data_IF_757675337558
#
_entry.id   IF_757675337558
#
_cell.length_a   1.000
_cell.length_b   1.000
_cell.length_c   1.000
_cell.angle_alpha   90.00
_cell.angle_beta   90.00
_cell.angle_gamma   90.00
#
_symmetry.space_group_name_H-M   'P 1'
#
loop_
_entity.id
_entity.type
_entity.pdbx_description
1 polymer ?
#
# COMPACT_ATOMS: atom_id res chain seq x y z
N UNK A 1 -16.98 -0.67 -31.29
CA UNK A 1 -16.32 0.61 -31.90
C UNK A 1 -15.95 0.75 -30.43
N UNK A 2 -14.52 1.24 -30.43
CA UNK A 2 -14.31 1.95 -29.09
C UNK A 2 -14.60 3.02 -28.69
N UNK A 3 -14.10 3.83 -27.56
CA UNK A 3 -14.34 5.51 -27.54
C UNK A 3 -13.38 6.14 -27.58
N UNK A 4 -13.56 7.35 -28.06
CA UNK A 4 -12.68 8.28 -28.79
C UNK A 4 -11.78 8.70 -27.48
N UNK A 5 -10.76 9.43 -27.47
CA UNK A 5 -10.18 10.76 -26.30
C UNK A 5 -10.99 11.94 -25.90
N UNK A 6 -11.54 12.30 -27.67
CA UNK A 6 -12.13 13.57 -27.57
C UNK A 6 -13.43 13.66 -26.75
N UNK A 7 -13.70 12.28 -26.52
CA UNK A 7 -15.66 11.99 -25.95
C UNK A 7 -15.65 11.86 -24.42
N UNK A 8 -14.32 10.82 -24.23
CA UNK A 8 -14.06 10.76 -22.62
C UNK A 8 -13.30 12.06 -22.21
N UNK A 9 -12.68 12.69 -22.89
CA UNK A 9 -12.01 14.10 -22.14
C UNK A 9 -13.28 14.80 -21.97
N UNK A 10 -14.48 15.07 -22.38
CA UNK A 10 -16.04 15.50 -21.98
C UNK A 10 -16.19 15.20 -20.48
N UNK A 11 -15.86 14.25 -20.27
CA UNK A 11 -16.56 13.72 -18.96
C UNK A 11 -15.45 13.61 -17.49
N UNK A 12 -15.51 14.74 -17.65
CA UNK A 12 -14.44 15.41 -16.75
C UNK A 12 -14.97 16.32 -15.75
N UNK A 13 -16.21 16.43 -15.14
CA UNK A 13 -16.71 17.08 -14.03
C UNK A 13 -17.10 15.98 -12.88
N UNK A 14 -17.47 16.23 -11.58
CA UNK A 14 -17.65 15.61 -10.46
C UNK A 14 -18.48 14.89 -10.34
N UNK A 15 -20.08 15.85 -11.52
CA UNK A 15 -21.43 15.00 -11.94
C UNK A 15 -21.37 14.93 -13.05
N UNK A 16 -20.41 14.27 -13.66
CA UNK A 16 -20.43 13.56 -15.52
C UNK A 16 -18.29 12.83 -15.52
N UNK A 17 -18.08 11.48 -14.95
CA UNK A 17 -17.04 11.65 -14.70
C UNK A 17 -16.43 10.44 -15.05
N UNK A 18 -15.65 10.38 -16.07
CA UNK A 18 -15.36 8.85 -16.63
C UNK A 18 -13.50 9.02 -16.41
N UNK A 19 -13.25 7.75 -15.91
CA UNK A 19 -11.83 7.42 -16.11
C UNK A 19 -11.20 6.15 -17.07
N UNK A 20 -9.98 5.77 -17.81
CA UNK A 20 -10.01 4.78 -18.52
C UNK A 20 -8.74 4.25 -17.41
N UNK A 21 -8.70 2.50 -17.29
CA UNK A 21 -8.28 1.90 -16.28
C UNK A 21 -7.82 0.48 -17.37
N UNK A 22 -6.31 0.30 -17.80
CA UNK A 22 -6.35 -0.77 -18.59
C UNK A 22 -7.11 -0.95 -20.17
N UNK A 23 -6.93 0.55 -20.32
CA UNK A 23 -8.05 0.21 -21.67
C UNK A 23 -9.09 0.48 -21.66
N UNK A 24 -10.07 0.12 -20.28
CA UNK A 24 -11.35 0.04 -20.10
C UNK A 24 -11.77 1.35 -19.48
N UNK A 25 -12.79 1.80 -20.43
CA UNK A 25 -13.42 3.35 -19.61
C UNK A 25 -14.46 2.88 -18.32
N UNK A 26 -14.57 3.47 -17.56
CA UNK A 26 -15.25 3.58 -16.74
C UNK A 26 -16.49 4.39 -16.28
N UNK A 27 -17.36 4.95 -15.96
CA UNK A 27 -18.12 5.92 -14.80
C UNK A 27 -18.03 5.76 -13.73
N UNK A 28 -17.30 6.39 -12.95
CA UNK A 28 -17.17 6.40 -11.41
C UNK A 28 -17.54 8.15 -10.95
N UNK A 29 -18.93 8.41 -11.52
CA UNK A 29 -19.67 9.82 -11.18
C UNK A 29 -20.78 9.66 -9.69
N UNK A 30 -20.82 8.14 -9.72
CA UNK A 30 -21.84 7.83 -8.12
C UNK A 30 -21.08 7.36 -7.38
N UNK A 31 -19.60 6.58 -8.12
CA UNK A 31 -18.47 5.79 -6.75
C UNK A 31 -17.47 6.79 -6.11
N UNK A 32 -17.06 8.10 -7.11
CA UNK A 32 -16.11 8.51 -6.35
C UNK A 32 -16.18 9.51 -5.08
N UNK A 33 -17.65 9.66 -4.87
CA UNK A 33 -17.67 10.06 -3.53
C UNK A 33 -17.69 8.95 -2.52
N UNK A 34 -17.49 7.91 -2.35
CA UNK A 34 -17.18 6.47 -1.77
C UNK A 34 -16.06 5.86 -1.85
N UNK A 35 -15.39 7.04 -2.91
CA UNK A 35 -14.02 6.21 -2.51
C UNK A 35 -13.17 6.40 -1.69
N UNK A 36 -12.76 4.83 -0.82
CA UNK A 36 -11.81 5.05 0.40
C UNK A 36 -10.70 6.03 0.58
N UNK A 37 -9.90 5.96 -0.80
CA UNK A 37 -9.01 7.20 -0.85
C UNK A 37 -9.38 8.53 -0.90
N UNK A 38 -10.46 8.85 -0.88
CA UNK A 38 -11.23 10.22 -1.34
C UNK A 38 -11.46 10.67 -2.66
N UNK A 39 -12.46 11.10 -2.96
CA UNK A 39 -12.86 11.52 -4.24
C UNK A 39 -12.18 12.61 -4.71
N UNK A 40 -10.89 13.23 -4.66
CA UNK A 40 -10.21 14.19 -5.21
C UNK A 40 -9.09 13.57 -6.33
N UNK A 41 -8.66 12.10 -6.09
CA UNK A 41 -8.03 11.15 -6.09
C UNK A 41 -8.22 10.83 -7.76
N UNK A 42 -9.63 10.62 -7.77
CA UNK A 42 -9.94 9.82 -8.72
C UNK A 42 -10.44 11.56 -9.82
N UNK A 43 -10.94 12.35 -9.17
CA UNK A 43 -11.20 13.80 -9.87
C UNK A 43 -9.90 14.12 -10.62
N UNK A 44 -8.67 14.00 -10.17
CA UNK A 44 -7.43 14.49 -10.37
C UNK A 44 -7.43 13.75 -11.76
N UNK A 45 -7.97 12.46 -12.24
CA UNK A 45 -8.33 11.89 -13.97
C UNK A 45 -9.29 12.09 -13.99
N UNK A 46 -10.22 12.71 -13.98
CA UNK A 46 -11.05 12.91 -14.70
C UNK A 46 -11.26 13.27 -16.11
N UNK A 47 -11.65 12.73 -17.38
CA UNK A 47 -12.01 12.66 -18.50
C UNK A 47 -9.63 12.49 -18.73
N UNK A 48 -9.32 11.24 -18.02
CA UNK A 48 -8.27 10.63 -18.89
C UNK A 48 -7.61 9.20 -18.19
N UNK A 49 -6.52 8.72 -18.56
CA UNK A 49 -5.93 8.01 -18.59
C UNK A 49 -5.17 7.76 -16.61
N UNK A 50 -6.10 6.96 -16.26
CA UNK A 50 -5.79 6.74 -14.99
C UNK A 50 -4.97 5.24 -14.60
N UNK A 51 -4.57 4.63 -15.65
CA UNK A 51 -4.01 2.96 -15.76
C UNK A 51 -2.99 2.83 -14.32
N UNK A 52 -1.67 3.80 -14.86
CA UNK A 52 -0.72 4.16 -14.55
C UNK A 52 -1.00 4.15 -12.83
N UNK A 53 -1.42 4.90 -12.47
CA UNK A 53 -1.70 5.61 -11.10
C UNK A 53 -2.74 4.67 -9.69
N UNK A 54 -3.31 3.98 -10.89
CA UNK A 54 -4.82 2.60 -10.23
C UNK A 54 -3.30 1.42 -10.10
N UNK A 55 -2.95 1.22 -10.83
CA UNK A 55 -2.04 0.06 -10.48
C UNK A 55 -0.71 -0.10 -9.23
N UNK A 56 -0.60 1.07 -8.97
CA UNK A 56 0.46 1.57 -8.30
C UNK A 56 0.03 1.22 -6.81
N UNK A 57 -1.54 1.17 -6.33
CA UNK A 57 -2.00 1.42 -5.36
C UNK A 57 -3.43 0.79 -5.42
N UNK A 58 -3.75 -0.07 -6.63
CA UNK A 58 -4.93 -1.51 -7.00
C UNK A 58 -4.25 -2.46 -7.17
N UNK A 59 -5.12 -3.77 -7.38
CA UNK A 59 -4.69 -4.84 -8.51
C UNK A 59 -5.77 -4.20 -9.73
N UNK A 60 -5.21 -5.01 -10.47
CA UNK A 60 -6.34 -4.42 -11.83
C UNK A 60 -7.46 -5.48 -11.72
N UNK A 61 -7.90 -6.16 -11.02
CA UNK A 61 -9.02 -7.11 -11.21
C UNK A 61 -9.92 -6.44 -10.24
N UNK A 62 -9.31 -5.25 -9.09
CA UNK A 62 -10.40 -5.24 -7.92
C UNK A 62 -11.09 -4.19 -8.69
N UNK A 63 -11.23 -3.11 -9.70
CA UNK A 63 -12.27 -2.03 -10.43
C UNK A 63 -13.41 -3.41 -11.08
N UNK A 64 -12.77 -4.13 -12.03
CA UNK A 64 -13.90 -5.11 -12.39
C UNK A 64 -14.45 -5.91 -11.90
N UNK A 65 -14.31 -6.70 -9.99
CA UNK A 65 -14.95 -7.14 -9.43
C UNK A 65 -15.75 -6.01 -8.56
N UNK A 66 -15.60 -4.99 -7.87
CA UNK A 66 -15.92 -3.94 -7.20
C UNK A 66 -17.15 -3.04 -7.84
N UNK A 67 -16.98 -3.12 -9.15
CA UNK A 67 -18.39 -1.99 -9.64
C UNK A 67 -19.03 -2.75 -10.26
N UNK A 68 -20.32 -2.74 -10.57
CA UNK A 68 -21.27 -3.53 -11.45
C UNK A 68 -20.85 -3.46 -12.94
N UNK A 69 -21.01 -4.09 -13.92
CA UNK A 69 -20.69 -4.21 -15.12
C UNK A 69 -21.40 -2.95 -15.60
N UNK A 70 -22.72 -2.47 -15.52
CA UNK A 70 -23.41 -0.96 -15.89
C UNK A 70 -22.11 -0.36 -15.79
N UNK A 71 -21.42 0.36 -15.15
CA UNK A 71 -20.65 1.16 -15.22
C UNK A 71 -19.56 0.58 -15.94
N UNK A 72 -19.36 -0.17 -17.17
CA UNK A 72 -18.16 -0.29 -17.80
C UNK A 72 -19.15 0.73 -19.33
N UNK A 73 -18.45 1.39 -19.20
CA UNK A 73 -18.85 2.27 -20.46
C UNK A 73 -18.32 1.32 -22.26
N UNK A 74 -17.04 1.05 -21.99
CA UNK A 74 -16.81 0.40 -22.97
C UNK A 74 -14.72 0.08 -22.93
N UNK A 75 -14.45 -0.07 -24.36
CA UNK A 75 -12.98 0.09 -24.52
C UNK A 75 -12.22 1.58 -24.82
N UNK A 76 -11.42 1.78 -24.60
CA UNK A 76 -10.45 3.02 -25.61
C UNK A 76 -10.45 3.19 -27.02
N UNK A 77 -10.31 3.78 -27.85
CA UNK A 77 -10.02 3.88 -29.25
C UNK A 77 -9.00 3.96 -28.84
N UNK A 78 -7.79 2.96 -29.04
CA UNK A 78 -6.09 3.45 -29.22
C UNK A 78 -5.88 4.31 -30.57
N UNK A 79 -6.30 4.14 -31.72
CA UNK A 79 -5.90 5.38 -32.84
C UNK A 79 -6.51 6.26 -32.27
N UNK A 80 -7.18 7.18 -31.01
CA UNK A 80 -7.45 8.56 -31.02
C UNK A 80 -6.15 9.17 -29.96
N UNK A 81 -5.83 8.18 -29.76
CA UNK A 81 -5.20 8.99 -28.79
C UNK A 81 -3.78 9.61 -28.98
N UNK A 82 -3.91 11.05 -28.37
CA UNK A 82 -2.64 12.16 -28.85
C UNK A 82 -1.60 12.45 -27.73
N UNK A 83 -0.67 12.57 -28.31
CA UNK A 83 0.42 13.18 -27.22
C UNK A 83 0.11 14.18 -26.13
N UNK A 84 -0.58 14.66 -26.38
CA UNK A 84 -0.79 16.10 -25.11
C UNK A 84 -1.90 14.61 -24.19
N UNK A 85 -2.89 14.15 -24.72
CA UNK A 85 -3.81 13.05 -23.79
C UNK A 85 -3.27 12.36 -22.97
N UNK A 86 -1.86 11.94 -23.44
CA UNK A 86 -1.18 10.92 -22.89
C UNK A 86 -0.08 11.34 -21.89
N UNK A 87 -0.08 12.73 -21.82
CA UNK A 87 0.68 13.09 -20.55
C UNK A 87 0.05 13.06 -19.33
N UNK A 88 0.83 12.80 -18.31
CA UNK A 88 -0.02 12.36 -16.96
C UNK A 88 -0.59 13.97 -16.39
N UNK A 89 -1.50 13.58 -15.62
CA UNK A 89 -1.79 15.11 -15.08
C UNK A 89 -0.54 15.82 -13.91
N UNK A 90 -0.28 17.25 -13.86
CA UNK A 90 0.45 17.65 -13.54
C UNK A 90 1.36 16.46 -11.66
N UNK A 91 2.03 16.33 -11.77
CA UNK A 91 2.48 15.31 -10.24
C UNK A 91 3.35 16.55 -9.53
N UNK A 92 2.89 16.27 -7.88
CA UNK A 92 3.66 17.16 -7.07
C UNK A 92 4.54 16.33 -6.23
N UNK A 93 4.41 14.86 -7.09
CA UNK A 93 5.68 13.97 -6.02
C UNK A 93 6.48 14.02 -6.66
N UNK A 94 7.21 14.12 -5.25
CA UNK A 94 8.53 13.93 -5.38
C UNK A 94 9.11 12.14 -5.77
N UNK A 95 9.39 11.96 -7.04
CA UNK A 95 9.72 10.68 -6.84
C UNK A 95 11.38 10.56 -6.09
N UNK A 96 11.47 9.80 -5.11
CA UNK A 96 12.42 9.20 -4.59
C UNK A 96 13.78 9.75 -5.69
N UNK A 97 14.75 10.05 -5.13
CA UNK A 97 15.68 10.25 -6.22
C UNK A 97 16.89 8.79 -5.86
N UNK A 98 17.24 8.07 -7.07
CA UNK A 98 17.95 6.62 -6.26
C UNK A 98 19.08 6.89 -5.96
N UNK A 99 19.69 6.79 -4.48
CA UNK A 99 20.89 7.13 -4.31
C UNK A 99 20.73 7.85 -2.64
N UNK A 100 19.63 8.39 -2.65
CA UNK A 100 19.58 8.76 -1.31
C UNK A 100 19.22 8.21 -0.10
N UNK A 101 19.09 6.78 0.07
CA UNK A 101 18.64 5.91 1.11
C UNK A 101 20.38 5.99 2.25
N UNK A 102 20.16 5.92 3.67
CA UNK A 102 21.13 5.89 4.05
C UNK A 102 21.41 4.23 3.81
N UNK A 103 22.89 3.81 4.61
CA UNK A 103 23.31 2.34 4.66
C UNK A 103 22.75 2.03 5.33
N UNK A 104 22.45 0.67 5.70
CA UNK A 104 21.25 -0.34 6.66
C UNK A 104 22.40 -0.48 7.77
N UNK A 105 23.86 -0.62 7.48
CA UNK A 105 24.20 -0.63 9.13
C UNK A 105 24.48 0.78 9.68
N UNK A 106 24.29 2.34 9.48
CA UNK A 106 23.62 3.02 10.38
C UNK A 106 22.55 2.76 11.28
N UNK A 107 21.84 2.17 10.79
CA UNK A 107 20.33 1.81 11.73
C UNK A 107 20.47 1.31 13.17
N UNK A 108 20.64 1.74 14.32
CA UNK A 108 20.54 1.40 15.36
C UNK A 108 19.67 0.95 16.06
N UNK A 109 18.35 1.27 15.61
CA UNK A 109 17.27 1.05 16.42
C UNK A 109 15.95 1.60 14.80
N UNK A 110 14.41 1.17 15.83
CA UNK A 110 13.43 0.89 14.74
C UNK A 110 13.25 2.60 14.82
N UNK A 111 13.67 3.56 14.90
CA UNK A 111 13.34 5.03 15.07
C UNK A 111 14.30 5.71 14.59
N UNK A 112 15.32 5.24 13.77
CA UNK A 112 16.02 5.26 12.46
C UNK A 112 15.37 5.28 11.27
N UNK A 113 14.76 3.80 11.30
CA UNK A 113 13.57 3.69 9.78
C UNK A 113 12.72 4.99 10.03
N UNK A 114 12.14 5.26 11.24
CA UNK A 114 10.75 6.54 11.05
C UNK A 114 11.72 7.46 10.81
N UNK A 115 12.89 7.95 11.06
CA UNK A 115 13.71 9.42 10.60
C UNK A 115 13.85 9.00 9.27
N UNK A 116 14.49 8.19 8.50
CA UNK A 116 14.81 8.25 7.42
C UNK A 116 13.42 7.80 6.00
N UNK A 117 12.50 7.09 6.92
CA UNK A 117 11.49 7.20 6.27
C UNK A 117 10.65 9.01 6.24
N UNK A 118 10.57 9.72 6.88
CA UNK A 118 9.90 11.05 6.84
C UNK A 118 10.45 11.71 5.66
N UNK A 119 11.89 11.52 6.04
CA UNK A 119 12.50 12.58 4.86
C UNK A 119 12.66 11.91 3.45
N UNK A 120 12.07 10.55 3.71
CA UNK A 120 12.43 10.23 2.03
C UNK A 120 11.19 10.15 1.35
N UNK A 121 10.31 9.48 2.24
CA UNK A 121 8.69 9.22 1.87
C UNK A 121 8.01 10.85 1.29
N UNK A 122 7.09 10.71 0.60
CA UNK A 122 6.19 11.69 -0.02
C UNK A 122 5.64 12.54 0.84
N UNK A 123 5.09 13.41 1.47
CA UNK A 123 4.18 14.01 2.22
C UNK A 123 3.04 13.03 2.39
N UNK A 124 2.25 12.95 1.37
CA UNK A 124 1.04 12.18 1.30
C UNK A 124 1.09 10.40 2.13
N UNK A 125 2.13 9.86 1.12
CA UNK A 125 2.51 8.82 1.63
C UNK A 125 3.21 8.68 3.57
N UNK A 126 3.95 9.82 3.77
CA UNK A 126 4.31 9.65 5.36
C UNK A 126 2.94 10.59 5.90
N UNK A 127 2.37 11.08 5.65
CA UNK A 127 0.81 11.40 6.40
C UNK A 127 0.38 9.98 6.42
N UNK A 128 -0.11 8.93 5.50
CA UNK A 128 -0.17 8.20 5.79
C UNK A 128 -0.03 6.78 6.54
N UNK A 129 0.79 6.71 6.58
CA UNK A 129 1.74 5.90 7.52
C UNK A 129 1.92 6.20 9.29
N UNK A 130 2.43 7.95 9.44
CA UNK A 130 2.81 8.41 10.42
C UNK A 130 1.42 8.65 11.26
N UNK A 131 0.27 9.14 10.58
CA UNK A 131 -0.95 9.58 11.36
C UNK A 131 -1.53 8.12 12.04
N UNK A 132 -3.00 8.74 12.87
CA UNK A 132 -3.31 8.21 13.80
C UNK A 132 -5.15 8.35 13.90
N UNK A 133 -6.04 8.03 14.39
CA UNK A 133 -6.79 8.95 14.72
C UNK A 133 -6.85 10.29 15.53
N UNK A 134 -7.65 11.38 14.94
CA UNK A 134 -8.09 12.55 15.41
C UNK A 134 -6.42 12.94 15.95
N UNK A 135 -6.14 13.20 17.45
CA UNK A 135 -5.19 13.62 17.88
C UNK A 135 -4.26 12.98 18.15
N UNK A 136 -3.65 11.86 17.80
CA UNK A 136 -3.25 10.85 18.31
C UNK A 136 -3.01 10.53 19.60
N UNK A 137 -3.65 10.51 20.41
CA UNK A 137 -3.56 10.52 22.26
C UNK A 137 -3.21 8.71 21.92
N UNK A 138 -4.20 7.99 21.71
CA UNK A 138 -4.34 6.55 21.64
C UNK A 138 -2.55 6.09 21.10
N UNK A 139 -2.46 6.94 20.09
CA UNK A 139 -1.13 6.32 19.67
C UNK A 139 0.47 6.83 20.38
N UNK A 140 -0.02 7.65 21.31
CA UNK A 140 0.95 7.84 22.19
C UNK A 140 0.90 7.24 23.68
N UNK A 141 -0.15 7.00 23.72
CA UNK A 141 -0.34 6.10 25.37
C UNK A 141 0.03 4.75 24.99
N UNK A 142 -0.41 4.31 23.56
CA UNK A 142 0.01 2.68 22.97
C UNK A 142 1.67 2.68 23.45
N UNK A 143 2.13 3.52 22.91
CA UNK A 143 4.11 3.65 22.65
C UNK A 143 4.88 3.58 24.45
N UNK A 144 3.85 4.97 25.53
CA UNK A 144 5.04 5.45 26.25
C UNK A 144 3.85 4.56 27.73
N UNK A 145 3.03 3.49 27.41
CA UNK A 145 2.67 2.72 28.83
C UNK A 145 4.13 1.52 28.61
N UNK A 146 4.78 1.15 27.80
CA UNK A 146 5.92 0.43 28.34
C UNK A 146 6.67 0.28 28.92
N UNK A 147 6.99 1.91 29.22
CA UNK A 147 7.79 3.21 29.85
C UNK A 147 7.14 2.95 31.65
N UNK A 148 6.61 2.56 31.27
CA UNK A 148 5.29 1.89 33.14
C UNK A 148 5.25 0.91 33.51
N UNK A 149 5.98 0.00 32.91
CA UNK A 149 6.18 -1.65 33.05
C UNK A 149 8.03 -1.29 33.08
N UNK A 150 8.57 -1.43 34.59
CA UNK A 150 9.78 -2.24 34.66
C UNK A 150 10.01 -3.65 35.21
N UNK A 151 11.26 -4.20 34.39
CA UNK A 151 11.62 -5.32 34.49
C UNK A 151 12.26 -5.67 35.52
N UNK A 152 11.89 -6.75 36.58
CA UNK A 152 12.64 -7.67 37.57
C UNK A 152 13.36 -8.49 37.13
N UNK A 153 14.83 -8.05 36.45
CA UNK A 153 15.66 -9.40 36.23
C UNK A 153 16.26 -10.21 37.61
N UNK A 154 16.16 -11.92 37.00
CA UNK A 154 16.71 -12.29 38.15
C UNK A 154 18.36 -12.60 37.48
N UNK A 155 18.78 -11.98 38.88
CA UNK A 155 20.02 -12.36 38.78
C UNK A 155 20.90 -13.78 39.34
N UNK A 156 22.34 -13.61 38.95
CA UNK A 156 22.57 -15.25 38.98
C UNK A 156 22.10 -16.45 38.21
N UNK A 157 21.81 -16.33 37.25
CA UNK A 157 20.86 -17.16 36.15
C UNK A 157 22.08 -17.60 35.04
N UNK A 158 22.43 -18.49 34.53
CA UNK A 158 23.15 -19.27 33.99
C UNK A 158 22.22 -18.51 32.36
N UNK A 159 22.89 -17.50 31.21
CA UNK A 159 22.51 -17.07 30.24
C UNK A 159 23.24 -17.38 28.96
N UNK A 160 24.14 -18.21 29.37
CA UNK A 160 24.95 -18.45 28.61
C UNK A 160 24.72 -18.61 26.76
N UNK A 161 23.07 -20.06 26.95
CA UNK A 161 22.64 -20.15 25.53
C UNK A 161 20.73 -19.57 26.03
N UNK A 162 20.58 -18.50 25.16
CA UNK A 162 19.16 -18.55 25.14
C UNK A 162 18.35 -18.54 23.90
N UNK A 163 16.84 -18.70 24.09
CA UNK A 163 16.23 -19.45 23.11
C UNK A 163 15.15 -18.26 22.57
N UNK A 164 15.13 -17.82 21.44
CA UNK A 164 13.71 -16.52 21.66
C UNK A 164 12.23 -17.52 20.83
N UNK A 165 12.89 -18.98 20.10
CA UNK A 165 11.45 -19.43 19.49
C UNK A 165 10.28 -19.81 20.27
N UNK A 166 9.41 -19.42 19.36
CA UNK A 166 7.97 -19.63 20.00
C UNK A 166 7.32 -20.51 18.67
N UNK A 167 6.21 -20.94 19.45
CA UNK A 167 4.77 -21.22 18.43
C UNK A 167 3.65 -20.40 18.69
N UNK A 168 3.41 -19.93 17.43
CA UNK A 168 2.23 -18.93 17.18
C UNK A 168 1.43 -19.84 16.30
N UNK A 169 -0.16 -19.73 16.72
CA UNK A 169 -0.90 -20.60 16.19
C UNK A 169 -0.32 -21.87 15.42
N UNK A 170 -0.52 -22.71 16.16
CA UNK A 170 0.43 -24.13 15.87
C UNK A 170 1.67 -23.97 14.45
N UNK A 171 2.55 -22.97 14.25
CA UNK A 171 3.51 -22.51 13.52
C UNK A 171 4.76 -21.91 14.49
N UNK A 172 5.76 -22.54 14.02
CA UNK A 172 7.10 -22.14 14.57
C UNK A 172 7.54 -21.03 14.19
N UNK A 173 8.02 -20.32 15.11
CA UNK A 173 8.73 -18.60 14.78
C UNK A 173 10.12 -18.50 15.26
N UNK A 174 10.95 -17.85 14.98
CA UNK A 174 12.55 -17.33 15.29
C UNK A 174 12.19 -16.34 16.35
N UNK A 175 11.44 -15.49 16.71
CA UNK A 175 11.04 -15.14 17.94
C UNK A 175 9.45 -14.91 17.93
N UNK A 176 9.02 -13.87 19.23
CA UNK A 176 7.74 -13.97 19.42
C UNK A 176 7.61 -12.86 19.06
N UNK A 177 7.40 -12.31 17.51
CA UNK A 177 6.80 -10.95 16.92
C UNK A 177 6.41 -11.67 15.90
N UNK A 178 5.35 -10.89 15.05
CA UNK A 178 5.04 -11.21 13.71
C UNK A 178 4.93 -9.69 13.04
N UNK A 179 4.63 -9.56 11.75
CA UNK A 179 4.47 -8.79 11.34
C UNK A 179 2.68 -8.37 11.25
N UNK A 180 2.54 -7.27 11.55
CA UNK A 180 0.69 -6.92 11.81
C UNK A 180 0.58 -6.19 10.34
N UNK A 181 -0.95 -7.28 9.91
CA UNK A 181 -1.27 -6.36 8.51
C UNK A 181 -1.04 -4.49 8.21
N UNK A 182 -0.44 -4.46 7.57
CA UNK A 182 -0.73 -2.84 7.06
C UNK A 182 -0.91 -3.11 5.10
N UNK A 183 -1.63 -2.02 5.06
CA UNK A 183 -2.41 -1.33 3.65
C UNK A 183 -1.28 -0.64 2.86
N UNK A 184 -1.25 -1.09 1.60
CA UNK A 184 -0.55 -0.13 0.56
C UNK A 184 0.96 0.47 0.44
N UNK A 185 1.44 -0.81 0.98
CA UNK A 185 2.85 -1.06 1.24
C UNK A 185 3.76 -0.44 -0.69
N UNK A 186 3.28 -0.98 -1.46
CA UNK A 186 3.63 -0.17 -2.79
C UNK A 186 3.67 1.40 -2.43
N UNK A 187 3.09 1.95 -1.53
CA UNK A 187 3.49 3.41 -1.60
C UNK A 187 4.83 3.77 -1.05
N UNK A 188 5.68 2.88 -0.30
CA UNK A 188 6.64 2.56 0.06
C UNK A 188 7.98 2.13 -1.11
N UNK A 189 6.97 0.87 -1.37
CA UNK A 189 8.39 0.07 -2.36
C UNK A 189 7.53 -0.89 -3.41
N UNK A 190 8.06 -0.02 -4.75
CA UNK A 190 7.25 -0.76 -5.99
C UNK A 190 6.86 -1.85 -6.09
N UNK A 191 7.73 -3.13 -5.24
CA UNK A 191 7.18 -4.48 -5.24
C UNK A 191 6.23 -5.12 -3.52
N UNK A 192 5.69 -3.76 -3.36
CA UNK A 192 4.64 -3.59 -1.83
C UNK A 192 5.22 -4.14 -0.76
N UNK A 193 3.81 -5.42 -0.22
CA UNK A 193 3.84 -6.24 0.64
C UNK A 193 4.82 -7.86 -0.21
N UNK A 194 5.33 -8.09 -1.53
CA UNK A 194 6.33 -9.27 -1.72
C UNK A 194 7.51 -8.94 -0.66
N UNK A 195 8.12 -7.72 -0.74
CA UNK A 195 9.63 -7.49 0.03
C UNK A 195 9.52 -7.35 1.30
N UNK A 196 8.50 -7.44 2.01
CA UNK A 196 8.00 -7.79 2.97
C UNK A 196 7.78 -9.31 3.68
N UNK A 197 7.12 -9.72 2.75
CA UNK A 197 7.21 -11.26 3.07
C UNK A 197 8.75 -12.07 2.36
N UNK A 198 9.76 -11.43 1.51
CA UNK A 198 10.71 -11.60 1.76
C UNK A 198 11.88 -11.55 2.97
N UNK A 199 11.49 -10.35 3.63
CA UNK A 199 12.41 -10.62 4.73
C UNK A 199 12.02 -11.06 5.86
N UNK A 200 10.31 -11.38 6.16
CA UNK A 200 10.13 -11.88 7.25
C UNK A 200 10.14 -13.59 7.04
N UNK A 201 10.25 -13.68 5.67
CA UNK A 201 10.73 -15.60 5.67
C UNK A 201 12.10 -15.67 5.86
N UNK A 202 12.95 -14.65 5.56
CA UNK A 202 14.66 -14.53 5.88
C UNK A 202 14.92 -14.49 7.21
N UNK A 203 13.80 -13.76 8.01
CA UNK A 203 13.84 -13.51 9.82
C UNK A 203 13.55 -14.91 10.24
N UNK A 204 12.24 -15.77 9.58
CA UNK A 204 11.24 -17.02 10.45
C UNK A 204 10.74 -16.15 11.50
N UNK A 205 9.73 -14.96 10.60
CA UNK A 205 8.86 -14.48 11.20
C UNK A 205 7.16 -14.93 10.30
N UNK A 206 5.90 -14.61 10.96
CA UNK A 206 5.12 -14.74 10.25
C UNK A 206 4.58 -13.25 9.53
N UNK A 207 3.60 -13.27 8.52
CA UNK A 207 3.39 -12.08 8.25
C UNK A 207 1.52 -12.29 8.37
N UNK A 208 1.23 -11.27 8.47
CA UNK A 208 -0.89 -10.92 8.27
C UNK A 208 -0.77 -10.44 7.25
N UNK A 209 -1.89 -10.32 6.02
CA UNK A 209 -2.11 -9.79 5.16
C UNK A 209 -3.47 -9.74 5.19
N UNK A 210 -3.61 -8.57 4.65
CA UNK A 210 -4.47 -7.71 4.42
C UNK A 210 -5.23 -8.23 2.96
N UNK A 211 -6.82 -8.17 3.19
CA UNK A 211 -7.47 -9.17 2.80
C UNK A 211 -7.54 -8.71 0.94
N UNK A 212 -7.74 -6.94 0.48
CA UNK A 212 -7.66 -6.30 -0.52
C UNK A 212 -7.02 -6.26 -1.03
N UNK A 213 -5.57 -6.78 -1.11
CA UNK A 213 -4.61 -6.23 -2.02
C UNK A 213 -3.61 -7.37 -2.58
N UNK A 214 -4.24 -8.95 -1.97
CA UNK A 214 -3.12 -9.39 -2.94
C UNK A 214 -4.31 -10.16 -4.12
N UNK A 215 -3.72 -10.15 -5.16
CA UNK A 215 -4.80 -11.60 -6.36
C UNK A 215 -4.40 -12.49 -5.55
N UNK A 216 -5.79 -13.36 -5.45
CA UNK A 216 -6.24 -14.73 -5.14
C UNK A 216 -4.76 -14.99 -4.74
N UNK A 217 -5.45 -15.26 -3.29
CA UNK A 217 -4.20 -16.61 -2.37
C UNK A 217 -3.60 -18.15 -3.44
N UNK A 218 -4.53 -18.69 -4.18
CA UNK A 218 -4.80 -19.55 -4.73
C UNK A 218 -3.44 -19.81 -5.70
N UNK A 219 -1.99 -19.24 -5.92
CA UNK A 219 -1.83 -19.56 -6.54
C UNK A 219 0.32 -19.64 -5.90
N UNK A 220 0.47 -19.01 -4.70
CA UNK A 220 1.56 -18.59 -4.94
C UNK A 220 1.75 -18.45 -3.11
N UNK A 221 0.95 -18.61 -2.47
CA UNK A 221 1.09 -18.71 -1.32
C UNK A 221 1.72 -19.87 -0.73
N UNK A 222 1.63 -21.07 -1.31
CA UNK A 222 1.51 -22.37 -0.75
C UNK A 222 3.62 -22.30 -0.70
N UNK A 223 4.46 -21.94 -1.49
CA UNK A 223 5.53 -22.10 -1.88
C UNK A 223 6.42 -21.11 -0.75
N UNK A 224 5.79 -19.88 -0.15
CA UNK A 224 6.09 -18.99 0.81
C UNK A 224 6.23 -19.03 2.11
N UNK A 225 5.02 -19.30 2.50
CA UNK A 225 4.97 -19.39 3.92
C UNK A 225 3.69 -20.14 4.74
N UNK A 226 3.93 -21.21 6.01
CA UNK A 226 2.70 -20.81 6.66
C UNK A 226 1.70 -20.08 6.73
N UNK A 227 0.90 -19.87 6.00
CA UNK A 227 -0.26 -18.85 5.93
C UNK A 227 -0.53 -18.77 7.22
N UNK A 228 -0.90 -17.76 7.98
CA UNK A 228 -2.16 -18.02 8.96
C UNK A 228 -3.14 -16.99 8.24
N UNK A 229 -4.15 -17.78 8.06
CA UNK A 229 -5.21 -17.14 7.33
C UNK A 229 -6.62 -17.51 8.99
#
# INVERSE_FOLDING_TARGET
MGISVQEISQHNLPSDLWIVVDNTVYDLTEFAPEHPGGSGIILKYAGRDASKAYSEIHASSLISSSLPSSKIIGTIDLSSITDEWAKPPPEVSKALTPGSKPSLDNFINTYDFVSAAESLLTPKTWAFYSSAATDLITKGRNTSTYADIGLRPRILMNVKNINTRTTMLGNELNMPLFCSPAAMAKLVHPQGERELARGLKSAGLAMTVKSFEYPRCGERASNIFPTLC
#
